data_IF_421016571041
#
_entry.id   IF_421016571041
#
_cell.length_a   1.000
_cell.length_b   1.000
_cell.length_c   1.000
_cell.angle_alpha   90.00
_cell.angle_beta   90.00
_cell.angle_gamma   90.00
#
_symmetry.space_group_name_H-M   'P 1'
#
loop_
_entity.id
_entity.type
_entity.pdbx_description
1 polymer ?
#
# COMPACT_ATOMS: atom_id res chain seq x y z
N UNK A 1 -11.79 12.89 13.29
CA UNK A 1 -12.66 13.08 12.03
C UNK A 1 -12.38 12.03 11.05
N UNK A 2 -13.23 11.92 10.23
CA UNK A 2 -13.19 11.27 8.95
C UNK A 2 -12.00 12.19 7.85
N UNK A 3 -12.36 13.19 7.38
CA UNK A 3 -11.39 13.75 6.92
C UNK A 3 -9.79 14.15 7.62
N UNK A 4 -9.71 14.08 9.04
CA UNK A 4 -8.34 13.77 9.42
C UNK A 4 -7.89 12.27 9.22
N UNK A 5 -8.45 11.29 9.58
CA UNK A 5 -8.24 10.11 8.99
C UNK A 5 -7.62 9.63 7.29
N UNK A 6 -8.44 10.33 6.97
CA UNK A 6 -8.00 9.95 5.61
C UNK A 6 -6.77 10.86 4.61
N UNK A 7 -6.43 12.22 5.17
CA UNK A 7 -5.37 12.80 4.91
C UNK A 7 -4.38 12.15 5.58
N UNK A 8 -4.00 11.23 6.98
CA UNK A 8 -3.38 10.90 8.07
C UNK A 8 -2.91 9.41 6.66
N UNK A 9 -4.04 8.53 6.48
CA UNK A 9 -3.61 7.56 5.44
C UNK A 9 -3.23 7.99 4.20
N UNK A 10 -3.34 8.70 3.62
CA UNK A 10 -3.22 9.39 2.44
C UNK A 10 -1.17 9.99 2.37
N UNK A 11 -1.16 10.47 3.39
CA UNK A 11 0.01 10.97 3.88
C UNK A 11 1.49 9.64 3.98
N UNK A 12 1.21 8.89 4.65
CA UNK A 12 1.36 7.53 4.77
C UNK A 12 1.80 6.90 3.62
N UNK A 13 0.85 6.82 3.11
CA UNK A 13 0.73 5.90 1.71
C UNK A 13 2.06 6.71 0.63
N UNK A 14 1.85 7.93 0.48
CA UNK A 14 2.47 8.71 -0.55
C UNK A 14 4.01 8.67 -0.30
N UNK A 15 4.21 8.46 0.84
CA UNK A 15 5.95 8.50 1.92
C UNK A 15 6.69 7.33 2.21
N UNK A 16 5.72 6.42 2.68
CA UNK A 16 6.25 5.20 2.89
C UNK A 16 6.28 3.80 2.19
N UNK A 17 7.02 3.14 2.77
CA UNK A 17 6.80 1.43 1.76
C UNK A 17 5.75 0.72 2.71
N UNK A 18 4.84 -0.28 2.19
CA UNK A 18 4.35 -1.26 2.87
C UNK A 18 4.98 -2.06 4.22
N UNK A 19 6.47 -2.60 3.93
CA UNK A 19 7.25 -3.26 4.51
C UNK A 19 8.09 -1.85 5.42
N UNK A 20 8.27 -2.28 6.46
CA UNK A 20 9.17 -1.75 7.81
C UNK A 20 10.73 -2.23 7.40
N UNK A 21 11.84 -1.41 8.19
CA UNK A 21 13.19 -1.81 8.18
C UNK A 21 13.69 -2.87 8.67
N UNK A 22 12.67 -4.05 8.61
CA UNK A 22 12.83 -5.18 9.54
C UNK A 22 12.02 -6.09 8.34
N UNK A 23 11.63 -6.12 7.19
CA UNK A 23 10.81 -6.55 6.51
C UNK A 23 9.60 -7.09 7.12
N UNK A 24 9.14 -6.25 7.92
CA UNK A 24 7.50 -6.45 8.18
C UNK A 24 6.22 -5.44 8.08
N UNK A 25 5.04 -5.85 7.91
CA UNK A 25 4.41 -5.31 6.82
C UNK A 25 4.03 -3.75 8.45
N UNK A 26 3.78 -2.82 7.37
CA UNK A 26 3.62 -1.64 8.20
C UNK A 26 2.22 -1.98 8.74
N UNK A 27 2.39 -1.52 9.91
CA UNK A 27 0.81 -1.66 10.78
C UNK A 27 0.38 -0.33 11.00
N UNK A 28 0.48 0.69 10.35
CA UNK A 28 -0.44 2.08 10.53
C UNK A 28 -1.78 2.32 9.84
N UNK A 29 -1.90 2.11 8.84
CA UNK A 29 -3.47 2.00 8.57
C UNK A 29 -4.13 1.63 9.75
N UNK A 30 -4.21 0.49 9.71
CA UNK A 30 -4.74 -0.18 10.70
C UNK A 30 -4.73 0.06 12.18
N UNK A 31 -3.74 0.62 12.51
CA UNK A 31 -3.63 1.30 13.79
C UNK A 31 -4.89 2.08 13.75
N UNK A 32 -4.10 3.41 12.65
CA UNK A 32 -5.25 4.39 12.39
C UNK A 32 -7.13 4.47 12.51
N UNK A 33 -7.41 3.25 11.58
CA UNK A 33 -8.35 3.21 11.02
C UNK A 33 -9.09 2.63 11.99
N UNK A 34 -8.45 1.51 13.07
CA UNK A 34 -9.28 0.86 14.34
C UNK A 34 -9.02 1.90 15.32
N UNK A 35 -8.59 3.14 15.72
CA UNK A 35 -8.27 4.03 16.76
C UNK A 35 -9.29 5.39 16.58
N UNK A 36 -9.77 5.28 15.33
CA UNK A 36 -10.58 6.22 14.86
C UNK A 36 -12.08 5.49 14.70
N UNK A 37 -12.43 4.24 14.46
CA UNK A 37 -13.51 3.53 14.64
C UNK A 37 -13.74 3.16 15.95
N UNK A 38 -12.99 3.14 16.71
CA UNK A 38 -13.10 3.18 18.22
C UNK A 38 -12.92 4.95 19.52
N UNK A 39 -13.24 6.17 18.41
CA UNK A 39 -14.15 7.19 18.82
C UNK A 39 -12.67 7.76 19.57
N UNK A 40 -11.56 7.46 18.97
CA UNK A 40 -9.88 8.70 19.59
C UNK A 40 -10.46 9.79 18.32
N UNK A 41 -9.68 10.65 19.51
CA UNK A 41 -9.87 12.06 19.18
C UNK A 41 -9.43 12.42 18.38
N UNK A 42 -9.06 13.66 17.53
CA UNK A 42 -8.32 14.09 16.28
C UNK A 42 -6.99 14.40 16.65
N UNK A 43 -6.45 14.95 17.85
CA UNK A 43 -5.44 15.16 18.50
C UNK A 43 -4.40 13.80 18.93
N UNK A 44 -5.54 12.74 19.04
CA UNK A 44 -4.68 11.04 19.70
C UNK A 44 -4.40 11.11 18.45
N UNK A 45 -5.46 10.86 17.02
CA UNK A 45 -5.04 10.33 16.00
C UNK A 45 -4.06 10.69 15.35
N UNK A 46 -3.62 12.07 15.16
CA UNK A 46 -1.96 13.25 15.02
C UNK A 46 -1.36 12.39 15.55
N UNK A 47 -1.30 12.34 17.15
CA UNK A 47 -0.37 11.98 17.90
C UNK A 47 0.58 10.90 17.96
N UNK A 48 -0.59 9.89 17.40
CA UNK A 48 -0.46 8.49 17.48
C UNK A 48 0.37 8.07 16.10
N UNK A 49 -0.48 9.07 14.74
CA UNK A 49 -0.07 8.25 13.48
C UNK A 49 1.20 9.23 13.70
N UNK A 50 2.32 10.18 13.83
CA UNK A 50 3.55 10.48 13.85
C UNK A 50 4.26 9.14 14.63
N UNK A 51 3.32 8.60 15.95
CA UNK A 51 4.65 7.92 16.47
C UNK A 51 4.59 6.51 15.58
N UNK A 52 3.29 6.54 14.45
CA UNK A 52 3.18 4.61 13.89
C UNK A 52 4.36 5.19 12.72
N UNK A 53 4.45 6.13 12.29
CA UNK A 53 5.04 6.30 11.18
C UNK A 53 7.05 6.82 10.95
N UNK A 54 6.91 6.54 12.38
CA UNK A 54 8.28 6.99 12.60
C UNK A 54 9.39 5.30 12.30
N UNK A 55 8.99 4.54 12.32
CA UNK A 55 9.49 3.27 11.70
C UNK A 55 9.58 2.44 10.64
N UNK A 56 8.52 3.54 9.63
CA UNK A 56 8.25 3.10 8.57
C UNK A 56 8.75 3.41 8.04
N UNK A 57 9.28 2.55 6.69
CA UNK A 57 11.05 2.87 5.46
C UNK A 57 9.94 3.49 4.62
N UNK A 58 10.85 4.85 3.97
CA UNK A 58 10.31 5.86 2.69
C UNK A 58 10.39 4.74 1.85
N UNK A 59 10.04 5.52 0.50
CA UNK A 59 10.18 4.53 -0.25
C UNK A 59 11.24 4.93 -0.93
N UNK A 60 11.81 3.76 -1.83
CA UNK A 60 13.62 4.03 -2.63
C UNK A 60 13.48 3.77 -3.43
N UNK A 61 14.33 4.11 -4.38
CA UNK A 61 14.51 3.84 -6.14
C UNK A 61 14.12 2.27 -6.12
N UNK A 62 13.34 2.17 -7.18
CA UNK A 62 13.35 0.57 -7.44
C UNK A 62 14.44 0.05 -8.62
N UNK A 63 15.24 -0.86 -8.70
CA UNK A 63 15.95 -1.59 -9.88
C UNK A 63 15.70 -1.30 -11.02
N UNK A 64 14.26 -1.75 -11.50
CA UNK A 64 14.15 -0.99 -12.48
C UNK A 64 11.87 -0.66 -12.43
N UNK A 65 11.69 0.01 -13.72
CA UNK A 65 10.17 -0.32 -13.75
C UNK A 65 9.61 -1.52 -13.75
N UNK A 66 8.05 -1.67 -13.18
CA UNK A 66 7.47 -2.58 -13.40
C UNK A 66 6.17 -2.19 -14.36
N UNK A 67 5.93 -3.47 -15.17
CA UNK A 67 4.87 -3.21 -16.60
C UNK A 67 4.14 -4.42 -16.62
N UNK A 68 3.33 -4.37 -17.23
CA UNK A 68 2.18 -5.44 -17.61
C UNK A 68 3.12 -6.42 -18.07
N UNK A 69 4.69 -6.37 -18.57
CA UNK A 69 4.86 -7.45 -19.33
C UNK A 69 6.04 -7.80 -18.51
N UNK A 70 6.38 -7.97 -16.63
CA UNK A 70 7.30 -8.20 -15.86
C UNK A 70 6.81 -8.17 -14.67
N UNK A 71 6.09 -7.76 -14.29
CA UNK A 71 5.41 -7.44 -13.11
C UNK A 71 5.31 -8.86 -11.87
N UNK A 72 5.69 -10.15 -12.18
CA UNK A 72 5.32 -11.40 -11.78
C UNK A 72 7.27 -11.42 -11.46
N UNK A 73 8.11 -10.82 -12.43
CA UNK A 73 9.58 -11.26 -12.47
C UNK A 73 9.96 -11.33 -10.72
N UNK A 74 9.61 -9.78 -10.33
CA UNK A 74 10.54 -9.40 -8.98
C UNK A 74 9.24 -9.19 -7.77
N UNK A 75 8.64 -10.46 -7.98
CA UNK A 75 7.09 -10.54 -6.63
C UNK A 75 8.03 -11.35 -5.30
N UNK A 76 7.76 -10.35 -4.49
CA UNK A 76 8.12 -10.60 -2.96
C UNK A 76 9.59 -9.88 -2.75
N UNK A 77 10.45 -9.33 -3.69
CA UNK A 77 11.18 -8.24 -3.88
C UNK A 77 10.96 -7.12 -3.19
N UNK A 78 11.25 -6.76 -1.96
CA UNK A 78 11.39 -5.53 -1.17
C UNK A 78 11.84 -4.23 -1.93
N UNK A 79 12.73 -4.71 -2.55
CA UNK A 79 13.33 -3.55 -3.38
C UNK A 79 12.30 -2.74 -4.76
N UNK A 80 11.56 -3.50 -5.22
CA UNK A 80 10.15 -2.96 -5.84
C UNK A 80 9.05 -2.52 -5.20
N UNK A 81 9.25 -2.17 -3.90
CA UNK A 81 7.78 -1.67 -3.11
C UNK A 81 7.46 -0.52 -3.75
N UNK A 82 8.15 0.18 -4.25
CA UNK A 82 8.04 1.93 -5.02
C UNK A 82 7.70 1.55 -6.15
N UNK A 83 7.84 0.46 -6.89
CA UNK A 83 7.63 0.38 -8.48
C UNK A 83 6.22 -0.65 -8.33
N UNK A 84 5.88 -1.31 -7.83
CA UNK A 84 4.75 -2.05 -7.54
C UNK A 84 3.83 -1.38 -7.16
N UNK A 85 3.98 -0.23 -6.00
CA UNK A 85 3.11 1.02 -5.58
C UNK A 85 2.15 1.84 -6.85
N UNK A 86 3.51 2.21 -7.62
CA UNK A 86 3.41 2.81 -8.98
C UNK A 86 2.31 2.08 -10.23
N UNK A 87 2.79 1.19 -10.34
CA UNK A 87 2.12 0.26 -11.34
C UNK A 87 0.71 -0.24 -10.89
N UNK A 88 0.80 -0.73 -9.81
CA UNK A 88 -1.34 -0.99 -9.39
C UNK A 88 -1.94 0.17 -9.08
N UNK A 89 -1.29 1.60 -8.61
CA UNK A 89 -1.95 2.93 -8.61
C UNK A 89 -2.39 3.30 -9.92
N UNK A 90 -1.43 2.74 -11.01
CA UNK A 90 -1.78 3.35 -12.62
C UNK A 90 -2.57 2.20 -13.06
N UNK A 91 -2.69 1.17 -12.79
CA UNK A 91 -3.44 0.29 -13.61
C UNK A 91 -5.28 0.89 -13.02
N UNK A 92 -5.28 0.32 -11.65
CA UNK A 92 -6.65 0.76 -10.82
C UNK A 92 -7.14 1.82 -12.02
N UNK A 93 -6.27 3.36 -11.63
CA UNK A 93 -7.07 4.55 -11.60
C UNK A 93 -7.42 4.80 -13.10
N UNK A 94 -5.97 4.20 -14.07
CA UNK A 94 -6.59 4.63 -15.59
C UNK A 94 -8.07 3.22 -15.96
N UNK A 95 -8.36 2.27 -15.13
CA UNK A 95 -9.56 1.26 -15.49
C UNK A 95 -10.67 2.26 -15.21
N UNK A 96 -10.58 3.61 -13.98
CA UNK A 96 -12.06 4.45 -14.00
C UNK A 96 -12.98 3.45 -13.05
N UNK A 97 -14.24 3.62 -13.31
CA UNK A 97 -15.47 2.69 -12.95
C UNK A 97 -15.10 1.32 -12.94
N UNK A 98 -14.53 0.75 -14.02
CA UNK A 98 -14.36 -0.64 -13.59
C UNK A 98 -12.84 -1.25 -13.08
N UNK A 99 -12.32 0.08 -12.35
CA UNK A 99 -11.12 -0.72 -11.25
C UNK A 99 -11.14 -1.83 -10.42
N UNK A 100 -12.66 -2.30 -10.34
CA UNK A 100 -12.97 -3.62 -9.68
C UNK A 100 -12.67 -5.52 -10.57
N UNK A 101 -12.98 -4.89 -11.57
CA UNK A 101 -12.97 -5.75 -12.60
C UNK A 101 -11.78 -5.79 -12.78
N UNK A 102 -10.42 -4.96 -12.90
CA UNK A 102 -9.15 -4.83 -13.25
C UNK A 102 -8.11 -5.54 -12.20
N UNK A 103 -8.77 -4.68 -10.61
CA UNK A 103 -8.27 -5.92 -9.76
C UNK A 103 -8.57 -7.27 -9.80
N UNK A 104 -9.55 -7.58 -9.48
CA UNK A 104 -10.11 -9.41 -10.14
C UNK A 104 -8.92 -9.72 -11.05
N UNK A 105 -8.74 -9.01 -12.50
CA UNK A 105 -8.25 -9.52 -13.32
C UNK A 105 -6.53 -9.52 -13.00
N UNK A 106 -6.34 -8.46 -12.65
CA UNK A 106 -5.03 -8.39 -11.93
C UNK A 106 -4.39 -10.16 -10.62
N UNK A 107 -5.36 -10.06 -9.80
CA UNK A 107 -5.40 -11.03 -8.62
C UNK A 107 -5.55 -12.57 -9.54
N UNK A 108 -6.25 -12.46 -10.39
CA UNK A 108 -6.22 -13.92 -11.08
C UNK A 108 -4.91 -14.58 -12.24
N UNK A 109 -4.97 -12.83 -12.98
CA UNK A 109 -4.18 -12.94 -13.78
C UNK A 109 -4.19 -13.88 -15.30
N UNK A 110 -4.94 -14.80 -15.49
CA UNK A 110 -5.77 -15.71 -16.29
C UNK A 110 -4.62 -16.60 -16.62
N UNK A 111 -3.40 -16.81 -15.56
CA UNK A 111 -2.26 -17.67 -16.20
C UNK A 111 -2.96 -18.68 -14.70
N UNK A 112 -2.35 -20.31 -15.47
CA UNK A 112 -2.80 -21.47 -14.07
C UNK A 112 -2.37 -21.44 -12.92
N UNK A 113 -1.27 -20.45 -12.80
CA UNK A 113 -0.69 -20.92 -11.55
C UNK A 113 -1.33 -19.19 -10.62
N UNK A 114 -2.12 -19.74 -9.49
CA UNK A 114 -2.30 -18.30 -7.93
C UNK A 114 -1.45 -17.80 -7.95
N UNK A 115 -1.29 -16.36 -7.49
CA UNK A 115 -0.27 -15.42 -7.16
C UNK A 115 0.09 -15.56 -5.43
N UNK A 116 -1.22 -16.54 -4.95
CA UNK A 116 -1.17 -17.06 -3.41
C UNK A 116 -1.62 -18.32 -3.75
N UNK A 117 -0.20 -19.27 -3.39
CA UNK A 117 -0.24 -20.55 -2.79
C UNK A 117 -0.96 -20.38 -1.16
N UNK A 118 -2.10 -21.29 -1.23
CA UNK A 118 -2.63 -21.07 -0.06
C UNK A 118 -2.04 -22.61 0.35
#
# INVERSE_FOLDING_TARGET
SRILLDKLLTDSYARYQVLDHRGFHTHTAHHLASLHCLGASDERLEQLGKIMCKENAPYEPSPHEITSANWRQSLGDERFCKAYRDFFDQQLTTSGDKWCEKFLELLNDHKPEPLINS
#
